data_IF_162378391493
#
_entry.id   IF_162378391493
#
_cell.length_a   1.000
_cell.length_b   1.000
_cell.length_c   1.000
_cell.angle_alpha   90.00
_cell.angle_beta   90.00
_cell.angle_gamma   90.00
#
_symmetry.space_group_name_H-M   'P 1'
#
loop_
_entity.id
_entity.type
_entity.pdbx_description
1 polymer ?
#
# COMPACT_ATOMS: atom_id res chain seq x y z
N UNK A 1 39.36 2.66 7.69
CA UNK A 1 38.25 2.92 7.67
C UNK A 1 38.76 4.08 7.04
N UNK A 2 38.32 4.91 5.90
CA UNK A 2 38.43 6.09 5.77
C UNK A 2 38.21 7.18 6.74
N UNK A 3 38.99 8.06 6.93
CA UNK A 3 39.07 9.11 7.82
C UNK A 3 38.82 10.47 8.19
N UNK A 4 37.63 10.27 7.21
CA UNK A 4 36.27 11.00 7.27
C UNK A 4 34.63 11.07 7.20
N UNK A 5 34.85 9.79 7.61
CA UNK A 5 33.53 9.11 7.34
C UNK A 5 32.33 9.37 8.57
N UNK A 6 31.62 10.30 8.28
CA UNK A 6 30.37 10.24 9.75
C UNK A 6 29.25 9.90 9.33
N UNK A 7 29.01 8.45 9.97
CA UNK A 7 28.10 7.64 9.60
C UNK A 7 26.67 8.23 9.72
N UNK A 8 25.41 8.26 9.00
CA UNK A 8 24.58 9.02 8.63
C UNK A 8 24.11 8.56 9.76
N UNK A 9 22.57 8.85 9.99
CA UNK A 9 21.48 8.71 11.27
C UNK A 9 20.58 7.56 10.92
N UNK A 10 20.09 6.93 12.14
CA UNK A 10 19.51 5.45 11.45
C UNK A 10 18.09 5.34 10.42
N UNK A 11 17.66 6.52 10.79
CA UNK A 11 16.71 6.46 9.90
C UNK A 11 17.55 7.04 8.50
N UNK A 12 18.17 8.15 8.26
CA UNK A 12 18.77 7.61 7.04
C UNK A 12 19.68 7.39 6.03
N UNK A 13 20.49 6.03 6.83
CA UNK A 13 21.01 4.65 6.47
C UNK A 13 20.07 3.63 5.92
N UNK A 14 18.73 3.83 6.89
CA UNK A 14 17.54 2.60 6.43
C UNK A 14 16.90 3.27 5.16
N UNK A 15 16.63 4.32 5.18
CA UNK A 15 16.26 4.53 3.51
C UNK A 15 17.09 4.51 2.62
N UNK A 16 18.37 5.19 2.48
CA UNK A 16 19.20 5.39 1.50
C UNK A 16 19.54 3.21 1.24
N UNK A 17 19.27 2.80 2.07
CA UNK A 17 19.47 1.17 1.66
C UNK A 17 18.07 0.30 0.81
N UNK A 18 17.28 1.27 0.96
CA UNK A 18 15.74 1.05 0.35
C UNK A 18 15.75 1.67 -1.45
N UNK A 19 16.27 2.89 -1.07
CA UNK A 19 16.58 3.68 -2.52
C UNK A 19 17.51 2.61 -3.22
N UNK A 20 18.82 2.36 -2.52
CA UNK A 20 19.52 1.05 -3.36
C UNK A 20 19.30 0.20 -3.97
N UNK A 21 17.90 -0.73 -3.16
CA UNK A 21 17.51 -1.75 -3.37
C UNK A 21 16.23 -1.34 -4.76
N UNK A 22 15.74 0.35 -5.05
CA UNK A 22 15.10 0.42 -5.92
C UNK A 22 15.97 0.40 -7.04
N UNK A 23 17.34 1.29 -7.01
CA UNK A 23 17.91 1.60 -8.06
C UNK A 23 18.43 0.20 -8.56
N UNK A 24 18.86 -1.07 -8.03
CA UNK A 24 18.92 -2.38 -8.04
C UNK A 24 17.66 -3.71 -8.63
N UNK A 25 16.41 -2.42 -8.84
CA UNK A 25 15.31 -3.56 -9.64
C UNK A 25 15.19 -4.49 -8.79
N UNK A 26 15.17 -4.27 -6.93
CA UNK A 26 14.59 -5.30 -6.43
C UNK A 26 13.14 -5.11 -6.48
N UNK A 27 12.24 -5.92 -5.66
CA UNK A 27 11.02 -6.32 -5.98
C UNK A 27 10.12 -6.27 -4.73
N UNK A 28 10.93 -7.62 -3.82
CA UNK A 28 10.74 -7.88 -2.29
C UNK A 28 11.05 -6.13 -0.95
N UNK A 29 9.90 -6.03 -0.85
CA UNK A 29 9.72 -5.15 0.27
C UNK A 29 9.12 -5.47 1.25
N UNK A 30 9.31 -5.15 2.64
CA UNK A 30 8.46 -5.31 3.95
C UNK A 30 7.34 -3.58 3.84
N UNK A 31 6.48 -3.75 4.32
CA UNK A 31 5.17 -2.59 4.44
C UNK A 31 6.37 -0.99 5.23
N UNK A 32 7.20 -1.62 5.76
CA UNK A 32 7.96 -0.57 6.32
C UNK A 32 9.20 0.04 5.56
N UNK A 33 9.47 -0.94 4.58
CA UNK A 33 10.90 -0.37 3.60
C UNK A 33 9.87 0.23 2.54
N UNK A 34 8.79 -0.48 2.49
CA UNK A 34 7.93 0.81 1.14
C UNK A 34 7.75 1.90 1.74
N UNK A 35 7.49 1.97 3.01
CA UNK A 35 7.05 3.36 3.43
C UNK A 35 8.42 4.64 3.28
N UNK A 36 9.57 3.97 3.50
CA UNK A 36 10.73 4.57 3.32
C UNK A 36 11.26 4.83 2.09
N UNK A 37 10.94 3.62 1.43
CA UNK A 37 11.40 4.10 -0.24
C UNK A 37 10.00 5.20 -0.83
N UNK A 38 8.96 5.37 -0.64
CA UNK A 38 8.16 6.46 -0.61
C UNK A 38 8.97 7.65 0.30
N UNK A 39 9.28 7.68 0.64
CA UNK A 39 9.40 8.85 1.80
C UNK A 39 11.06 9.84 1.03
N UNK A 40 11.56 8.43 0.52
CA UNK A 40 12.44 8.98 -0.33
C UNK A 40 12.78 9.24 -1.72
N UNK A 41 11.16 9.07 -1.93
CA UNK A 41 10.95 9.41 -3.75
C UNK A 41 10.41 10.75 -3.90
N UNK A 42 8.96 11.06 -2.60
CA UNK A 42 8.29 12.18 -2.74
C UNK A 42 8.34 13.12 -3.65
N UNK A 43 9.60 12.98 -4.20
CA UNK A 43 9.81 14.49 -5.55
C UNK A 43 9.02 14.25 -6.63
N UNK A 44 9.24 12.76 -6.81
CA UNK A 44 8.76 12.20 -7.93
C UNK A 44 7.23 12.13 -7.94
N UNK A 45 6.85 11.90 -9.10
CA UNK A 45 5.19 11.17 -9.34
C UNK A 45 5.90 9.70 -9.26
N UNK A 46 4.49 9.17 -9.33
CA UNK A 46 4.46 7.62 -9.63
C UNK A 46 4.68 7.49 -11.23
N UNK A 47 4.35 8.44 -12.01
CA UNK A 47 4.74 7.99 -13.26
C UNK A 47 6.16 7.87 -13.53
N UNK A 48 6.86 9.30 -12.72
CA UNK A 48 8.15 9.13 -13.12
C UNK A 48 9.04 7.62 -12.39
N UNK A 49 8.68 7.53 -11.16
CA UNK A 49 8.91 6.48 -10.45
C UNK A 49 9.04 5.13 -11.07
N UNK A 50 7.34 5.14 -11.77
CA UNK A 50 7.21 3.68 -12.69
C UNK A 50 8.50 3.43 -13.66
N UNK A 51 8.36 4.48 -14.41
CA UNK A 51 9.18 4.66 -15.81
C UNK A 51 10.90 4.75 -15.67
N UNK A 52 10.97 5.22 -14.57
CA UNK A 52 12.28 5.18 -14.41
C UNK A 52 13.13 3.62 -13.83
N UNK A 53 11.98 3.14 -12.79
CA UNK A 53 12.24 1.29 -12.22
C UNK A 53 12.51 0.68 -13.33
N UNK A 54 11.46 1.00 -14.25
CA UNK A 54 11.17 0.09 -15.91
C UNK A 54 12.59 -0.10 -16.73
N UNK A 55 13.16 1.45 -17.04
CA UNK A 55 14.24 1.46 -17.70
C UNK A 55 15.03 1.01 -17.23
N UNK A 56 15.70 1.44 -16.00
CA UNK A 56 16.65 0.11 -14.90
C UNK A 56 16.51 -1.05 -15.34
N UNK A 57 15.35 -1.76 -14.90
CA UNK A 57 14.81 -3.02 -15.04
C UNK A 57 15.22 -3.55 -16.42
N UNK A 58 14.92 -2.98 -17.63
CA UNK A 58 14.98 -3.36 -19.00
C UNK A 58 16.06 -3.75 -19.25
N UNK A 59 17.26 -3.15 -19.07
CA UNK A 59 18.62 -2.98 -19.19
C UNK A 59 19.14 -4.41 -18.22
N UNK A 60 18.89 -4.99 -17.13
CA UNK A 60 19.15 -5.83 -16.66
C UNK A 60 19.03 -7.31 -17.13
N UNK A 61 19.86 -8.31 -17.09
CA UNK A 61 19.61 -9.62 -17.31
C UNK A 61 18.75 -10.72 -16.44
N UNK A 62 18.43 -9.86 -15.28
CA UNK A 62 17.85 -10.91 -14.42
C UNK A 62 15.99 -11.36 -15.01
N UNK A 63 15.58 -12.56 -14.38
CA UNK A 63 14.18 -12.72 -14.50
C UNK A 63 12.91 -11.70 -14.84
N UNK A 64 12.30 -11.20 -15.37
CA UNK A 64 11.15 -10.07 -15.40
C UNK A 64 10.13 -10.48 -14.83
N UNK A 65 10.09 -10.81 -13.24
CA UNK A 65 8.86 -10.60 -12.66
C UNK A 65 8.06 -9.98 -12.72
N UNK A 66 6.80 -9.91 -12.69
CA UNK A 66 5.88 -8.78 -12.83
C UNK A 66 6.35 -7.83 -11.42
N UNK A 67 6.11 -6.75 -11.74
CA UNK A 67 6.36 -5.93 -10.42
C UNK A 67 5.01 -5.29 -9.86
N UNK A 68 3.95 -5.52 -10.67
CA UNK A 68 2.58 -5.12 -10.45
C UNK A 68 2.19 -6.09 -8.95
N UNK A 69 1.97 -7.50 -9.14
CA UNK A 69 2.14 -8.01 -8.40
C UNK A 69 3.20 -8.39 -7.02
N UNK A 70 3.90 -7.51 -7.07
CA UNK A 70 5.35 -7.32 -5.89
C UNK A 70 5.26 -6.64 -4.94
N UNK A 71 5.56 -7.41 -3.67
CA UNK A 71 4.96 -5.98 -2.94
C UNK A 71 6.02 -4.04 -2.74
N UNK A 72 6.59 -4.01 -4.19
CA UNK A 72 6.95 -2.64 -4.31
C UNK A 72 6.10 -2.04 -5.02
N UNK A 73 5.30 -2.84 -5.50
CA UNK A 73 3.86 -1.92 -6.29
C UNK A 73 2.77 -0.40 -5.71
N UNK A 74 3.14 -0.50 -4.38
CA UNK A 74 2.91 1.12 -3.87
C UNK A 74 3.30 2.39 -4.01
N UNK A 75 4.85 2.02 -4.24
CA UNK A 75 5.71 2.88 -5.09
C UNK A 75 5.46 3.33 -5.87
N UNK A 76 4.55 3.13 -6.94
CA UNK A 76 3.99 3.27 -8.53
C UNK A 76 2.61 3.62 -8.44
N UNK A 77 1.71 3.20 -7.01
CA UNK A 77 0.26 3.30 -7.22
C UNK A 77 -0.14 4.37 -6.31
N UNK A 78 0.73 4.82 -5.47
CA UNK A 78 0.54 5.73 -4.26
C UNK A 78 1.24 6.88 -4.45
N UNK A 79 0.39 8.54 -3.99
CA UNK A 79 1.30 9.28 -3.68
C UNK A 79 2.59 9.57 -2.97
N UNK A 80 2.16 8.90 -1.63
CA UNK A 80 3.20 9.44 -0.74
C UNK A 80 2.97 7.97 0.25
N UNK A 81 3.92 8.46 1.20
CA UNK A 81 3.90 7.32 2.76
C UNK A 81 2.60 7.86 3.51
N UNK A 82 1.69 8.93 3.68
CA UNK A 82 0.60 9.20 4.56
C UNK A 82 -0.10 8.68 3.95
N UNK A 83 -1.08 8.72 2.13
CA UNK A 83 -1.93 8.33 1.95
C UNK A 83 -1.55 6.44 2.20
N UNK A 84 -0.49 5.89 1.95
CA UNK A 84 0.04 4.32 2.21
C UNK A 84 -0.54 3.62 3.78
N UNK A 85 -0.23 4.84 4.63
CA UNK A 85 -0.57 4.92 6.08
C UNK A 85 -1.94 5.09 6.01
N UNK A 86 -3.03 6.03 5.82
CA UNK A 86 -4.35 6.18 6.05
C UNK A 86 -5.03 5.02 5.65
N UNK A 87 -4.93 4.46 3.89
CA UNK A 87 -5.24 3.06 4.00
C UNK A 87 -5.14 2.02 4.47
N UNK A 88 -3.73 2.39 4.97
CA UNK A 88 -3.57 0.82 6.20
C UNK A 88 -4.35 0.92 7.65
N UNK A 89 -4.66 2.16 8.29
CA UNK A 89 -5.27 2.20 8.84
C UNK A 89 -6.76 1.95 8.88
N UNK A 90 -7.36 2.47 7.74
CA UNK A 90 -8.71 1.82 7.47
C UNK A 90 -8.90 0.47 7.66
N UNK A 91 -8.25 -0.34 6.89
CA UNK A 91 -8.08 -1.75 6.65
C UNK A 91 -7.62 -2.58 8.12
N UNK A 92 -6.91 -1.85 8.60
CA UNK A 92 -6.89 -2.34 10.22
C UNK A 92 -8.17 -2.12 11.48
N UNK A 93 -8.82 -1.14 10.92
CA UNK A 93 -9.84 -0.56 11.87
C UNK A 93 -10.86 -2.04 11.50
N UNK A 94 -11.72 -2.14 9.88
CA UNK A 94 -12.59 -2.61 9.36
C UNK A 94 -12.11 -3.94 10.38
N UNK A 95 -10.73 -4.43 9.91
CA UNK A 95 -10.80 -5.76 10.35
C UNK A 95 -10.77 -6.32 12.28
N UNK A 96 -10.26 -4.66 12.94
CA UNK A 96 -11.15 -4.71 13.67
C UNK A 96 -12.28 -4.79 14.11
N UNK A 97 -13.14 -3.83 13.38
CA UNK A 97 -14.54 -4.14 13.60
C UNK A 97 -15.58 -5.36 13.92
N UNK A 98 -14.73 -6.50 12.74
CA UNK A 98 -15.50 -7.59 12.20
C UNK A 98 -15.06 -8.23 13.28
N UNK A 99 -13.88 -8.39 13.68
CA UNK A 99 -13.25 -9.01 14.86
C UNK A 99 -14.32 -8.94 16.02
N UNK A 100 -14.09 -7.61 16.61
CA UNK A 100 -14.53 -7.56 17.88
C UNK A 100 -16.53 -7.55 17.93
N UNK A 101 -17.09 -7.49 16.83
CA UNK A 101 -18.59 -7.91 16.45
C UNK A 101 -18.42 -9.32 16.40
N UNK A 102 -17.42 -10.07 16.70
CA UNK A 102 -17.51 -11.64 16.95
C UNK A 102 -17.62 -12.66 15.66
N UNK A 103 -17.31 -11.60 14.16
CA UNK A 103 -17.46 -12.16 12.87
C UNK A 103 -16.25 -12.41 12.59
N UNK A 104 -16.27 -13.65 11.68
CA UNK A 104 -15.01 -14.06 10.72
C UNK A 104 -15.25 -12.69 9.43
N UNK A 105 -14.36 -12.83 8.77
CA UNK A 105 -14.45 -11.80 7.11
C UNK A 105 -15.52 -12.80 6.41
N UNK A 106 -15.54 -13.97 6.31
CA UNK A 106 -16.58 -14.58 5.31
C UNK A 106 -17.81 -14.17 5.95
N UNK A 107 -17.85 -13.89 7.40
CA UNK A 107 -19.61 -13.53 7.64
C UNK A 107 -20.41 -12.16 8.02
N UNK A 108 -18.88 -11.41 8.03
CA UNK A 108 -19.11 -10.01 7.62
C UNK A 108 -19.15 -9.56 5.72
N UNK A 109 -18.52 -10.97 5.09
CA UNK A 109 -18.89 -10.26 3.58
C UNK A 109 -19.79 -10.93 3.52
N UNK A 110 -21.00 -12.08 3.86
CA UNK A 110 -22.23 -12.45 3.86
C UNK A 110 -23.45 -11.44 4.59
N UNK A 111 -22.81 -10.91 5.90
CA UNK A 111 -23.78 -9.26 6.76
C UNK A 111 -23.81 -8.42 5.50
N UNK A 112 -23.00 -7.84 4.66
CA UNK A 112 -23.15 -6.87 3.66
C UNK A 112 -23.27 -7.60 2.27
N UNK A 113 -23.25 -8.31 1.72
CA UNK A 113 -23.92 -8.94 0.94
C UNK A 113 -25.34 -8.76 0.67
N UNK A 114 -26.35 -8.05 0.48
CA UNK A 114 -27.34 -7.90 1.12
C UNK A 114 -28.42 -8.23 -0.26
N UNK A 115 -27.85 -8.37 -1.44
CA UNK A 115 -28.45 -8.83 -2.37
C UNK A 115 -28.39 -10.33 -2.72
N UNK A 116 -26.93 -10.87 -1.83
CA UNK A 116 -26.72 -12.03 -2.22
C UNK A 116 -26.17 -12.52 -3.34
N UNK A 117 -25.69 -11.60 -3.91
CA UNK A 117 -25.13 -11.59 -5.72
C UNK A 117 -23.69 -12.16 -5.34
N UNK A 118 -22.88 -12.26 -4.41
CA UNK A 118 -21.76 -12.95 -4.44
C UNK A 118 -20.55 -11.78 -4.38
N UNK A 119 -21.04 -10.30 -4.86
CA UNK A 119 -20.44 -9.61 -4.79
C UNK A 119 -20.32 -8.31 -3.86
N UNK A 120 -19.62 -7.42 -3.34
CA UNK A 120 -20.35 -5.94 -2.84
C UNK A 120 -19.76 -5.11 -3.86
N UNK A 121 -21.02 -4.43 -3.87
CA UNK A 121 -21.42 -3.01 -4.51
C UNK A 121 -20.77 -2.09 -3.53
N UNK A 122 -20.67 -0.53 -3.91
CA UNK A 122 -20.02 0.38 -3.13
C UNK A 122 -21.42 1.00 -2.01
N UNK A 123 -22.36 0.65 -2.42
CA UNK A 123 -23.73 0.78 -1.43
C UNK A 123 -23.64 -0.45 0.06
N UNK A 124 -23.39 -1.41 -0.38
CA UNK A 124 -22.97 -2.36 0.56
C UNK A 124 -21.95 -2.26 1.24
N UNK A 125 -20.89 -2.26 0.74
CA UNK A 125 -19.79 -1.63 0.90
C UNK A 125 -20.17 -0.62 2.34
N UNK A 126 -20.64 0.37 2.11
CA UNK A 126 -21.16 1.44 2.85
C UNK A 126 -21.69 1.44 3.76
N UNK A 127 -23.01 0.66 3.75
CA UNK A 127 -23.94 0.19 4.96
C UNK A 127 -22.94 -0.74 5.95
N UNK A 128 -22.39 -1.70 5.50
CA UNK A 128 -21.78 -2.56 5.98
C UNK A 128 -20.48 -2.25 6.91
N UNK A 129 -20.22 -1.22 6.55
CA UNK A 129 -18.90 -0.49 7.67
C UNK A 129 -19.76 0.95 7.89
N UNK A 130 -20.59 1.11 7.83
CA UNK A 130 -21.64 1.72 8.89
C UNK A 130 -21.88 1.25 9.91
N UNK A 131 -22.51 0.22 9.45
CA UNK A 131 -23.37 -0.36 10.68
C UNK A 131 -22.13 -1.53 11.51
N UNK A 132 -20.83 -1.41 10.90
CA UNK A 132 -20.06 -1.53 11.80
C UNK A 132 -19.15 -0.53 12.47
N UNK A 133 -20.03 0.78 12.58
CA UNK A 133 -19.93 1.78 12.89
C UNK A 133 -19.12 2.97 12.99
N UNK A 134 -18.21 2.46 11.78
CA UNK A 134 -17.27 3.59 11.05
C UNK A 134 -18.08 5.08 10.36
N UNK A 135 -17.64 6.10 11.25
CA UNK A 135 -18.33 6.94 10.65
C UNK A 135 -17.63 8.02 9.23
N UNK A 136 -18.12 7.33 8.65
CA UNK A 136 -17.52 7.81 6.66
C UNK A 136 -18.47 8.55 6.06
N UNK A 137 -17.73 8.93 5.43
CA UNK A 137 -18.87 10.36 4.43
C UNK A 137 -18.99 9.50 3.23
N UNK A 138 -19.57 9.61 2.50
CA UNK A 138 -20.17 9.05 1.14
C UNK A 138 -18.74 9.01 0.21
N UNK A 139 -17.93 10.16 0.26
CA UNK A 139 -16.59 10.37 -0.43
C UNK A 139 -15.73 9.77 -0.15
N UNK A 140 -15.75 9.33 1.33
CA UNK A 140 -14.44 8.04 1.84
C UNK A 140 -14.87 6.82 0.98
N UNK A 141 -15.93 6.12 0.94
CA UNK A 141 -16.17 5.16 0.42
C UNK A 141 -15.81 4.79 -0.63
N UNK A 142 -15.87 5.84 -1.64
CA UNK A 142 -15.44 5.77 -3.11
C UNK A 142 -14.03 6.01 -3.03
N UNK A 143 -13.02 5.97 -2.30
CA UNK A 143 -11.59 6.52 -2.10
C UNK A 143 -11.61 4.59 -1.54
N UNK A 144 -12.11 4.49 -0.11
CA UNK A 144 -12.12 2.84 0.13
C UNK A 144 -12.10 1.76 -1.34
N UNK A 145 -13.01 2.09 -2.02
CA UNK A 145 -13.44 0.86 -2.76
C UNK A 145 -12.41 1.16 -3.81
N UNK A 146 -11.91 2.03 -4.69
CA UNK A 146 -10.78 2.56 -5.47
C UNK A 146 -9.33 1.73 -5.03
N UNK A 147 -9.15 1.28 -3.53
CA UNK A 147 -7.97 0.96 -3.15
C UNK A 147 -8.40 -0.81 -2.92
N UNK A 148 -9.56 -1.09 -3.30
CA UNK A 148 -9.82 -2.63 -2.92
C UNK A 148 -10.19 -3.48 -4.27
N UNK A 149 -10.58 -2.83 -5.06
CA UNK A 149 -11.07 -3.21 -6.62
C UNK A 149 -9.70 -3.21 -7.58
#
# INVERSE_FOLDING_TARGET
>A
ATGGFSEAGPYQAKQARQLFKYFNSDLEYDDGQVSLLLSGLKHNDMKHREVFFEEIRSVRRRTKKDWKASPISPVFTTLDEYILLARRAVLATVRLLIKVNGMRLLDAFRAFDSDHNGLLMCSEMYGGLDWLGMDLKPADIHEIVRHID
#
